data_IF_983127615658
#
_entry.id   IF_983127615658
#
_cell.length_a   1.000
_cell.length_b   1.000
_cell.length_c   1.000
_cell.angle_alpha   90.00
_cell.angle_beta   90.00
_cell.angle_gamma   90.00
#
_symmetry.space_group_name_H-M   'P 1'
#
loop_
_entity.id
_entity.type
_entity.pdbx_description
1 polymer ?
#
# COMPACT_ATOMS: atom_id res chain seq x y z
N UNK A 1 -20.27 -14.23 -13.65
CA UNK A 1 -21.70 -14.27 -12.45
C UNK A 1 -22.99 -13.44 -13.41
N UNK A 2 -23.99 -13.94 -13.41
CA UNK A 2 -25.16 -13.05 -13.37
C UNK A 2 -25.45 -12.49 -12.03
N UNK A 3 -25.45 -11.12 -11.98
CA UNK A 3 -25.44 -10.77 -10.42
C UNK A 3 -26.91 -9.07 -10.94
N UNK A 4 -27.53 -9.19 -10.23
CA UNK A 4 -28.43 -7.67 -10.02
C UNK A 4 -28.28 -6.97 -8.82
N UNK A 5 -28.04 -5.49 -9.04
CA UNK A 5 -27.79 -4.97 -8.02
C UNK A 5 -29.26 -3.99 -7.60
N UNK A 6 -29.62 -4.29 -6.00
CA UNK A 6 -30.88 -3.96 -5.45
C UNK A 6 -31.14 -2.89 -4.52
N UNK A 7 -31.63 -2.13 -4.04
CA UNK A 7 -31.77 -1.53 -3.19
C UNK A 7 -31.34 0.09 -3.74
N UNK A 8 -30.66 0.73 -2.12
CA UNK A 8 -30.44 2.23 -2.47
C UNK A 8 -29.20 2.09 -3.68
N UNK A 9 -28.31 1.07 -4.02
CA UNK A 9 -27.48 1.10 -5.23
C UNK A 9 -27.76 0.78 -6.78
N UNK A 10 -29.25 0.72 -6.91
CA UNK A 10 -29.33 -0.20 -7.89
C UNK A 10 -29.77 0.90 -8.81
N UNK A 11 -29.42 2.25 -9.42
CA UNK A 11 -29.46 3.22 -10.36
C UNK A 11 -28.66 3.90 -10.36
N UNK A 12 -27.45 3.73 -9.11
CA UNK A 12 -26.25 4.63 -8.96
C UNK A 12 -25.13 4.18 -10.05
N UNK A 13 -23.91 4.98 -10.33
CA UNK A 13 -22.69 4.47 -10.53
C UNK A 13 -21.97 3.68 -10.11
N UNK A 14 -22.29 3.56 -9.02
CA UNK A 14 -21.60 2.52 -7.50
C UNK A 14 -22.36 0.79 -8.01
N UNK A 15 -23.63 0.81 -8.41
CA UNK A 15 -24.31 -0.38 -8.20
C UNK A 15 -24.16 -0.95 -9.96
N UNK A 16 -23.76 -0.06 -10.96
CA UNK A 16 -23.31 0.00 -12.48
C UNK A 16 -22.03 -0.88 -11.97
N UNK A 17 -21.11 -0.19 -11.37
CA UNK A 17 -19.84 -0.70 -11.23
C UNK A 17 -19.95 -1.86 -10.85
N UNK A 18 -20.28 -2.22 -9.63
CA UNK A 18 -20.03 -3.37 -8.53
C UNK A 18 -21.16 -4.73 -9.73
N UNK A 19 -22.08 -4.25 -10.31
CA UNK A 19 -22.32 -5.41 -11.36
C UNK A 19 -21.42 -5.95 -12.85
N UNK A 20 -20.96 -5.13 -13.83
CA UNK A 20 -19.93 -5.04 -14.46
C UNK A 20 -18.67 -6.01 -14.06
N UNK A 21 -17.97 -5.53 -12.69
CA UNK A 21 -17.41 -6.15 -11.90
C UNK A 21 -17.69 -7.68 -11.66
N UNK A 22 -18.78 -8.15 -11.15
CA UNK A 22 -19.42 -8.99 -10.99
C UNK A 22 -19.77 -10.09 -12.33
N UNK A 23 -20.12 -9.25 -13.16
CA UNK A 23 -20.46 -10.19 -14.24
C UNK A 23 -19.10 -10.66 -15.00
N UNK A 24 -18.06 -9.75 -15.18
CA UNK A 24 -16.47 -10.13 -15.24
C UNK A 24 -16.24 -11.63 -14.44
N UNK A 25 -16.33 -11.67 -13.34
CA UNK A 25 -16.31 -13.03 -12.68
C UNK A 25 -16.84 -13.95 -12.85
N UNK A 26 -15.83 -15.36 -13.56
CA UNK A 26 -16.65 -16.49 -14.17
C UNK A 26 -16.42 -17.47 -12.76
N UNK A 27 -15.98 -17.27 -11.18
CA UNK A 27 -15.67 -17.25 -10.38
C UNK A 27 -14.53 -18.95 -10.37
N UNK A 28 -13.85 -18.81 -10.79
CA UNK A 28 -12.94 -20.30 -11.46
C UNK A 28 -11.75 -20.45 -10.13
N UNK A 29 -11.86 -19.66 -9.12
CA UNK A 29 -11.01 -19.45 -7.91
C UNK A 29 -9.32 -19.28 -8.46
N UNK A 30 -9.35 -18.91 -9.07
CA UNK A 30 -7.72 -18.96 -9.50
C UNK A 30 -6.98 -17.74 -9.00
N UNK A 31 -7.70 -16.63 -8.34
CA UNK A 31 -7.38 -15.70 -7.58
C UNK A 31 -7.57 -16.14 -5.66
N UNK A 32 -7.59 -17.50 -5.36
CA UNK A 32 -7.47 -17.70 -4.13
C UNK A 32 -6.18 -18.28 -4.10
N UNK A 33 -5.41 -18.91 -5.02
CA UNK A 33 -3.68 -19.09 -4.43
C UNK A 33 -3.11 -18.37 -4.14
N UNK A 34 -3.25 -16.94 -4.84
CA UNK A 34 -2.11 -15.58 -4.62
C UNK A 34 -2.88 -15.17 -3.14
N UNK A 35 -3.63 -15.22 -2.22
CA UNK A 35 -4.56 -14.34 -1.43
C UNK A 35 -3.74 -15.14 -0.02
N UNK A 36 -3.00 -14.05 0.26
CA UNK A 36 -2.43 -14.14 1.53
C UNK A 36 -3.03 -14.44 2.36
N UNK A 37 -4.51 -13.98 2.98
CA UNK A 37 -5.77 -14.53 3.60
C UNK A 37 -6.01 -15.60 3.46
N UNK A 38 -6.61 -16.30 2.19
CA UNK A 38 -7.09 -17.60 2.27
C UNK A 38 -5.39 -18.74 2.68
N UNK A 39 -4.23 -18.46 2.34
CA UNK A 39 -3.60 -19.16 2.78
C UNK A 39 -3.01 -19.19 3.96
N UNK A 40 -3.56 -18.24 5.07
CA UNK A 40 -3.28 -18.67 6.54
C UNK A 40 -4.69 -19.21 7.02
N UNK A 41 -6.08 -19.38 6.31
CA UNK A 41 -6.68 -19.58 6.90
C UNK A 41 -7.52 -21.07 6.26
N UNK A 42 -7.03 -21.36 4.97
CA UNK A 42 -7.99 -22.34 3.80
C UNK A 42 -9.44 -22.27 3.81
N UNK A 43 -10.23 -21.48 4.31
CA UNK A 43 -10.90 -20.56 4.43
C UNK A 43 -11.42 -20.17 3.39
N UNK A 44 -12.60 -20.56 2.31
CA UNK A 44 -12.94 -19.61 1.49
C UNK A 44 -13.71 -18.06 1.34
N UNK A 45 -14.29 -18.43 2.22
CA UNK A 45 -14.40 -16.70 2.71
C UNK A 45 -13.41 -15.92 3.15
N UNK A 46 -12.54 -16.34 3.47
CA UNK A 46 -11.28 -15.13 3.56
C UNK A 46 -10.73 -15.15 2.27
N UNK A 47 -11.13 -16.00 1.70
CA UNK A 47 -10.29 -15.53 0.11
C UNK A 47 -11.12 -14.60 -1.03
N UNK A 48 -10.99 -14.05 -2.28
CA UNK A 48 -11.78 -13.02 -2.89
C UNK A 48 -12.71 -14.02 -3.76
N UNK A 49 -12.71 -15.10 -4.08
CA UNK A 49 -13.94 -15.85 -4.69
C UNK A 49 -14.75 -15.63 -3.77
N UNK A 50 -14.59 -16.10 -2.63
CA UNK A 50 -15.60 -15.94 -1.40
C UNK A 50 -16.76 -15.00 -0.81
N UNK A 51 -15.45 -13.75 -0.95
CA UNK A 51 -15.38 -12.16 -0.47
C UNK A 51 -16.39 -11.65 -1.80
N UNK A 52 -16.51 -12.22 -3.21
CA UNK A 52 -17.12 -11.73 -3.60
C UNK A 52 -18.45 -12.33 -3.96
N UNK A 53 -18.48 -13.56 -3.44
CA UNK A 53 -19.81 -14.03 -3.28
C UNK A 53 -20.85 -13.65 -1.60
N UNK A 54 -19.88 -13.29 -0.94
CA UNK A 54 -20.90 -12.65 0.15
C UNK A 54 -20.84 -11.11 -0.64
N UNK A 55 -20.50 -10.10 -1.15
CA UNK A 55 -20.75 -8.98 -1.44
C UNK A 55 -22.35 -9.23 -2.54
N UNK A 56 -21.76 -10.28 -3.94
CA UNK A 56 -22.72 -10.15 -4.56
C UNK A 56 -24.15 -10.60 -3.49
N UNK A 57 -24.37 -11.33 -2.59
CA UNK A 57 -25.42 -11.35 -2.14
C UNK A 57 -25.83 -10.85 -0.87
N UNK A 58 -25.01 -9.59 -0.64
CA UNK A 58 -25.67 -8.22 0.04
C UNK A 58 -26.02 -7.21 -1.00
N UNK A 59 -25.64 -7.29 -1.51
CA UNK A 59 -25.90 -6.42 -3.05
C UNK A 59 -27.15 -7.18 -3.58
N UNK A 60 -27.72 -8.03 -3.95
CA UNK A 60 -29.16 -8.72 -4.40
C UNK A 60 -29.79 -8.47 -3.22
N UNK A 61 -29.81 -8.24 -2.16
CA UNK A 61 -30.57 -7.82 -1.10
C UNK A 61 -30.96 -9.69 -0.04
N UNK A 62 -29.67 -10.22 -0.06
CA UNK A 62 -29.99 -11.24 0.51
C UNK A 62 -29.14 -10.36 2.06
N UNK A 63 -29.81 -11.12 3.41
CA UNK A 63 -29.25 -11.21 4.33
C UNK A 63 -27.93 -10.67 4.78
N UNK A 64 -27.27 -10.28 5.49
CA UNK A 64 -26.13 -10.00 5.41
C UNK A 64 -25.76 -9.80 7.56
N UNK A 65 -25.14 -10.75 7.73
CA UNK A 65 -24.08 -10.33 9.26
C UNK A 65 -22.80 -9.74 10.00
N UNK A 66 -22.64 -10.03 11.25
CA UNK A 66 -21.33 -9.83 11.49
C UNK A 66 -20.33 -10.72 10.97
N UNK A 67 -20.80 -11.65 10.81
CA UNK A 67 -19.83 -12.94 9.93
C UNK A 67 -19.25 -12.63 8.63
N UNK A 68 -20.40 -12.07 8.28
CA UNK A 68 -19.73 -11.48 6.39
C UNK A 68 -19.13 -9.70 6.46
N UNK A 69 -19.23 -9.20 7.43
CA UNK A 69 -18.66 -8.08 7.60
C UNK A 69 -17.41 -8.27 7.86
N UNK A 70 -16.73 -9.84 9.08
CA UNK A 70 -15.66 -10.06 9.49
C UNK A 70 -14.67 -10.63 8.40
N UNK A 71 -15.06 -11.16 7.59
CA UNK A 71 -14.71 -11.70 6.20
C UNK A 71 -13.90 -10.54 5.14
N UNK A 72 -14.92 -9.44 5.30
CA UNK A 72 -14.59 -8.45 4.45
C UNK A 72 -13.54 -7.87 5.40
N UNK A 73 -13.63 -7.65 6.30
CA UNK A 73 -12.80 -6.69 7.12
C UNK A 73 -11.49 -7.34 7.38
N UNK A 74 -11.46 -8.89 6.74
CA UNK A 74 -9.47 -9.84 6.92
C UNK A 74 -9.27 -9.17 5.69
N UNK A 75 -10.15 -8.88 4.59
CA UNK A 75 -9.54 -8.31 3.47
C UNK A 75 -8.15 -6.87 3.67
N UNK A 76 -6.67 -7.96 3.02
CA UNK A 76 -5.49 -6.40 3.46
C UNK A 76 -5.97 -5.18 1.82
N UNK A 77 -6.81 -5.56 0.83
CA UNK A 77 -7.06 -4.83 -0.56
C UNK A 77 -5.24 -4.39 -1.23
N UNK A 78 -4.80 -5.88 -1.11
CA UNK A 78 -3.64 -5.97 -1.59
C UNK A 78 -3.67 -6.00 -3.03
N UNK A 79 -4.39 -6.48 -3.90
CA UNK A 79 -4.60 -6.81 -5.44
C UNK A 79 -4.16 -7.51 -5.80
N UNK A 80 -3.28 -8.75 -5.08
CA UNK A 80 -2.61 -10.05 -5.80
C UNK A 80 -3.50 -10.48 -6.82
N UNK A 81 -4.84 -10.80 -6.36
CA UNK A 81 -5.91 -11.52 -6.38
C UNK A 81 -6.59 -10.91 -8.28
N UNK A 82 -6.22 -9.59 -8.60
CA UNK A 82 -6.49 -9.20 -9.60
C UNK A 82 -5.47 -8.84 -10.74
N UNK A 83 -4.02 -9.33 -10.06
CA UNK A 83 -2.88 -9.51 -10.92
C UNK A 83 -2.84 -10.82 -11.42
N UNK A 84 -3.46 -11.95 -10.60
CA UNK A 84 -3.60 -13.32 -11.14
C UNK A 84 -4.98 -13.65 -12.08
N UNK A 85 -6.00 -12.84 -12.20
CA UNK A 85 -7.04 -12.83 -12.41
C UNK A 85 -7.08 -13.18 -14.31
N UNK A 86 -7.42 -14.18 -14.76
CA UNK A 86 -7.45 -14.50 -16.30
C UNK A 86 -8.61 -13.83 -16.98
N UNK A 87 -9.61 -13.20 -16.31
CA UNK A 87 -10.60 -12.66 -16.53
C UNK A 87 -10.51 -11.13 -15.95
N UNK A 88 -9.89 -10.20 -16.16
CA UNK A 88 -9.39 -9.09 -15.82
C UNK A 88 -10.27 -8.82 -14.44
N UNK A 89 -10.78 -9.39 -13.93
CA UNK A 89 -11.96 -8.88 -13.08
C UNK A 89 -11.11 -7.85 -11.32
N UNK A 90 -11.35 -6.29 -11.69
CA UNK A 90 -11.04 -5.40 -10.37
C UNK A 90 -12.19 -5.58 -9.48
N UNK A 91 -11.02 -6.51 -8.80
CA UNK A 91 -11.66 -7.00 -7.26
C UNK A 91 -12.12 -5.85 -6.26
N UNK A 92 -10.95 -4.72 -6.78
CA UNK A 92 -10.85 -3.77 -5.55
C UNK A 92 -12.07 -2.63 -5.63
N UNK A 93 -12.71 -2.27 -6.71
CA UNK A 93 -13.99 -1.98 -6.78
C UNK A 93 -15.33 -2.08 -6.76
N UNK A 94 -14.92 -3.46 -6.36
CA UNK A 94 -16.40 -3.91 -6.14
C UNK A 94 -16.13 -3.96 -3.88
N UNK A 95 -14.84 -4.49 -3.66
CA UNK A 95 -14.30 -4.04 -2.60
C UNK A 95 -14.61 -2.99 -1.70
N UNK A 96 -14.70 -1.87 -2.77
CA UNK A 96 -14.94 -0.75 -1.95
C UNK A 96 -15.99 0.23 -2.04
N UNK A 97 -16.97 -0.83 -3.06
CA UNK A 97 -18.64 -0.55 -2.80
C UNK A 97 -18.85 -1.58 -1.52
N UNK A 98 -18.50 -2.62 -1.62
CA UNK A 98 -19.34 -3.36 -0.89
C UNK A 98 -19.07 -3.32 0.81
N UNK A 99 -17.66 -2.89 0.74
CA UNK A 99 -17.47 -2.68 2.64
C UNK A 99 -18.02 -1.90 3.17
N UNK A 100 -18.04 -0.35 2.86
CA UNK A 100 -19.08 0.32 3.18
C UNK A 100 -20.49 0.38 3.46
N UNK A 101 -20.97 -0.35 2.50
CA UNK A 101 -22.33 -1.04 2.46
C UNK A 101 -22.99 -2.21 3.90
N UNK A 102 -21.93 -2.79 3.19
CA UNK A 102 -22.03 -3.99 4.43
C UNK A 102 -21.90 -3.34 5.90
N UNK A 103 -20.90 -1.91 6.20
CA UNK A 103 -20.64 -1.40 7.36
C UNK A 103 -21.89 -0.64 7.43
N UNK A 104 -22.48 0.05 6.82
CA UNK A 104 -23.62 0.62 6.78
C UNK A 104 -25.17 -0.45 7.61
N UNK A 105 -25.54 -1.37 7.13
CA UNK A 105 -26.59 -2.44 7.47
C UNK A 105 -25.51 -3.36 8.59
N UNK A 106 -24.40 -3.11 9.18
CA UNK A 106 -24.01 -4.24 9.93
C UNK A 106 -23.35 -3.56 11.16
N UNK A 107 -24.19 -3.11 12.03
CA UNK A 107 -23.71 -2.18 13.22
C UNK A 107 -22.61 -2.98 13.76
N UNK A 108 -21.06 -2.49 14.05
CA UNK A 108 -20.06 -2.62 14.53
C UNK A 108 -20.44 -2.53 16.25
N UNK A 109 -19.62 -3.20 16.63
CA UNK A 109 -19.67 -2.85 18.60
C UNK A 109 -19.21 -1.51 18.68
N UNK A 110 -19.48 -0.89 19.79
CA UNK A 110 -18.87 0.67 20.27
C UNK A 110 -17.16 0.54 20.38
N UNK A 111 -16.54 -0.71 20.84
CA UNK A 111 -15.23 -0.40 20.81
C UNK A 111 -14.59 -0.68 19.47
N UNK A 112 -14.94 -1.21 18.68
CA UNK A 112 -14.95 -1.63 17.55
C UNK A 112 -14.54 0.25 16.47
N UNK A 113 -15.94 0.79 16.94
CA UNK A 113 -16.29 2.10 16.31
C UNK A 113 -15.35 3.25 16.84
N UNK A 114 -15.18 2.79 18.55
CA UNK A 114 -13.67 4.17 18.98
C UNK A 114 -12.39 4.12 18.44
N UNK A 115 -11.79 2.39 18.29
CA UNK A 115 -10.95 1.93 17.51
C UNK A 115 -10.34 2.87 16.92
N UNK A 116 -11.63 2.43 15.77
CA UNK A 116 -11.74 2.87 13.81
C UNK A 116 -11.06 4.06 14.26
N UNK A 117 -12.46 5.21 15.05
CA UNK A 117 -12.20 6.45 15.03
C UNK A 117 -11.18 7.08 15.89
N UNK A 118 -10.13 6.24 16.56
CA UNK A 118 -9.34 6.45 17.35
C UNK A 118 -7.83 6.74 16.12
N UNK A 119 -7.67 5.83 15.43
CA UNK A 119 -6.88 5.26 14.76
C UNK A 119 -6.86 6.03 13.54
N UNK A 120 -7.95 6.64 12.83
CA UNK A 120 -8.16 7.40 11.95
C UNK A 120 -7.96 8.91 12.67
N UNK A 121 -8.43 9.38 13.68
CA UNK A 121 -8.18 11.21 14.35
C UNK A 121 -6.57 11.23 14.49
N UNK A 122 -5.75 9.72 14.85
CA UNK A 122 -4.13 9.96 15.49
C UNK A 122 -3.66 10.14 13.89
N UNK A 123 -3.70 9.11 12.84
CA UNK A 123 -3.05 8.83 11.73
C UNK A 123 -3.24 9.64 10.46
N UNK A 124 -4.04 10.44 10.19
CA UNK A 124 -4.23 11.59 9.25
C UNK A 124 -4.18 12.97 9.46
N UNK A 125 -3.37 13.26 10.91
CA UNK A 125 -2.54 14.33 11.28
C UNK A 125 -1.05 14.04 11.83
N UNK A 126 -0.39 14.45 11.36
CA UNK A 126 1.28 14.44 11.60
C UNK A 126 1.76 14.81 13.20
N UNK A 127 0.99 16.15 13.35
CA UNK A 127 1.46 16.46 14.69
C UNK A 127 0.71 15.16 15.67
N UNK A 128 -0.90 15.29 15.78
CA UNK A 128 -1.46 13.65 16.34
C UNK A 128 -0.30 12.67 16.59
N UNK A 129 0.11 12.40 15.14
CA UNK A 129 0.75 11.03 14.92
C UNK A 129 2.10 11.21 15.93
N UNK A 130 2.85 12.29 15.75
CA UNK A 130 3.91 12.44 16.96
C UNK A 130 3.90 12.78 18.04
N UNK A 131 2.55 13.09 19.00
CA UNK A 131 2.09 13.31 20.13
C UNK A 131 1.46 11.98 20.59
N UNK A 132 0.86 11.19 19.92
CA UNK A 132 0.52 9.73 20.35
C UNK A 132 1.65 9.08 20.51
N UNK A 133 2.56 9.19 19.42
CA UNK A 133 3.86 8.39 19.22
C UNK A 133 4.95 8.81 20.28
N UNK A 134 5.00 10.03 20.83
CA UNK A 134 5.80 10.40 21.84
C UNK A 134 5.35 9.84 23.02
N UNK A 135 3.63 10.26 23.76
CA UNK A 135 2.99 9.46 24.90
C UNK A 135 3.30 7.88 24.73
N UNK A 136 3.11 7.48 23.46
CA UNK A 136 3.15 6.04 23.51
C UNK A 136 5.00 5.22 23.86
N UNK A 137 5.80 6.00 23.86
CA UNK A 137 7.01 5.80 24.13
C UNK A 137 7.47 6.06 25.59
N UNK A 138 6.91 7.25 26.16
CA UNK A 138 6.58 7.55 27.65
C UNK A 138 6.19 6.17 28.67
N UNK A 139 4.85 6.20 28.11
CA UNK A 139 4.14 4.98 28.93
C UNK A 139 4.91 3.52 28.61
N UNK A 140 5.23 3.43 27.67
CA UNK A 140 5.76 2.17 27.38
C UNK A 140 6.44 1.43 28.37
N UNK A 141 7.41 1.88 28.64
CA UNK A 141 8.41 1.59 30.67
C UNK A 141 7.07 0.76 31.48
N UNK A 142 6.04 1.42 31.64
CA UNK A 142 4.84 1.34 32.60
C UNK A 142 4.19 0.24 32.37
N UNK A 143 4.11 -0.50 31.23
CA UNK A 143 3.35 -1.39 30.58
C UNK A 143 3.53 -2.82 31.28
N UNK A 144 2.56 -3.16 31.47
CA UNK A 144 3.24 -5.21 31.28
C UNK A 144 3.87 -5.58 29.96
N UNK A 145 4.51 -6.26 30.42
CA UNK A 145 5.50 -7.22 29.16
C UNK A 145 3.72 -8.17 28.14
N UNK A 146 3.46 -8.31 28.59
CA UNK A 146 2.14 -8.37 27.24
C UNK A 146 1.75 -7.61 26.71
N UNK A 147 1.69 -6.21 27.09
CA UNK A 147 1.48 -4.97 26.37
C UNK A 147 2.08 -4.36 25.96
N UNK A 148 3.77 -4.56 26.27
CA UNK A 148 4.88 -3.95 25.50
C UNK A 148 5.19 -3.90 24.21
N UNK A 149 4.99 -5.65 23.70
CA UNK A 149 5.06 -5.98 22.23
C UNK A 149 3.92 -5.32 21.16
N UNK A 150 3.04 -4.74 21.90
CA UNK A 150 1.87 -4.55 21.36
C UNK A 150 1.97 -3.25 20.31
N UNK A 151 3.23 -2.37 20.97
CA UNK A 151 3.47 -1.18 20.86
C UNK A 151 4.07 -1.05 19.76
N UNK A 152 4.21 -0.06 18.89
CA UNK A 152 5.41 0.09 17.72
C UNK A 152 6.52 0.75 18.47
N UNK A 153 7.73 -0.30 18.06
CA UNK A 153 9.01 -0.28 18.48
C UNK A 153 9.55 1.11 18.18
N UNK A 154 10.24 2.20 18.58
CA UNK A 154 11.33 2.66 17.67
C UNK A 154 12.19 1.79 16.86
N UNK A 155 12.76 1.90 15.99
CA UNK A 155 14.14 1.09 15.13
C UNK A 155 15.00 1.66 15.70
N UNK A 156 15.85 1.11 16.79
CA UNK A 156 17.03 1.23 17.12
C UNK A 156 17.98 0.61 16.09
N UNK A 157 18.53 1.65 15.20
CA UNK A 157 19.58 1.29 14.78
C UNK A 157 20.95 0.80 15.50
N UNK A 158 21.32 -0.15 15.51
CA UNK A 158 22.19 -0.52 16.60
C UNK A 158 22.46 -2.34 16.45
N UNK A 159 23.96 -2.24 15.72
CA UNK A 159 24.48 -3.86 15.58
C UNK A 159 24.14 -4.83 16.42
N UNK A 160 24.05 -5.94 16.47
CA UNK A 160 24.44 -6.91 17.19
C UNK A 160 23.61 -8.60 16.98
N UNK A 161 25.16 -9.26 16.70
CA UNK A 161 25.19 -10.54 16.19
C UNK A 161 24.78 -11.60 16.99
N UNK A 162 23.78 -12.72 16.35
CA UNK A 162 23.01 -13.61 17.14
C UNK A 162 23.42 -15.16 16.07
N UNK A 163 24.00 -16.06 16.53
CA UNK A 163 23.89 -17.00 15.17
C UNK A 163 23.00 -17.58 15.06
N UNK A 164 22.21 -18.35 14.15
CA UNK A 164 21.32 -19.33 13.85
C UNK A 164 21.70 -20.75 13.94
N UNK A 165 21.34 -21.60 14.07
CA UNK A 165 22.04 -23.50 13.53
C UNK A 165 20.77 -23.49 12.02
N UNK A 166 21.84 -24.29 11.16
CA UNK A 166 21.22 -24.64 10.01
C UNK A 166 20.25 -26.09 9.84
N UNK A 167 19.27 -25.93 9.06
CA UNK A 167 18.81 -27.85 9.25
C UNK A 167 17.65 -27.57 7.45
N UNK A 168 17.91 -28.12 7.16
CA UNK A 168 17.67 -28.80 5.38
C UNK A 168 16.58 -29.34 5.50
N UNK A 169 16.00 -28.99 4.01
CA UNK A 169 14.91 -30.18 3.30
C UNK A 169 14.63 -29.55 1.98
N UNK A 170 14.71 -30.50 1.08
CA UNK A 170 15.32 -30.09 -0.41
C UNK A 170 13.95 -30.42 -0.73
N UNK A 171 13.00 -29.17 -1.80
CA UNK A 171 11.93 -29.42 -2.55
C UNK A 171 11.83 -29.04 -3.71
N UNK A 172 12.15 -29.25 -4.51
CA UNK A 172 11.79 -28.21 -5.87
C UNK A 172 10.55 -28.51 -6.34
N UNK A 173 10.18 -27.03 -6.87
CA UNK A 173 8.74 -26.96 -7.46
C UNK A 173 9.39 -26.01 -8.46
N UNK A 174 8.59 -26.50 -9.99
CA UNK A 174 8.76 -26.38 -11.48
C UNK A 174 8.56 -24.54 -11.36
N UNK A 175 9.52 -24.11 -12.29
CA UNK A 175 9.47 -22.38 -12.53
C UNK A 175 8.51 -22.14 -13.43
N UNK A 176 7.35 -21.60 -12.94
CA UNK A 176 6.25 -21.05 -14.05
C UNK A 176 7.20 -19.79 -15.06
N UNK A 177 6.61 -19.47 -15.97
CA UNK A 177 7.28 -19.17 -17.19
C UNK A 177 7.17 -17.40 -17.30
N UNK A 178 8.16 -16.81 -18.15
CA UNK A 178 8.73 -15.28 -18.39
C UNK A 178 7.65 -14.40 -18.27
N UNK A 179 6.99 -13.32 -17.56
CA UNK A 179 5.92 -12.21 -17.49
C UNK A 179 5.86 -12.15 -19.11
N UNK A 180 4.67 -11.79 -19.13
CA UNK A 180 4.04 -11.34 -20.48
C UNK A 180 4.61 -9.62 -20.52
N UNK A 181 4.97 -9.19 -21.30
CA UNK A 181 5.06 -7.83 -21.85
C UNK A 181 3.74 -6.89 -21.06
N UNK A 182 3.80 -6.00 -20.14
CA UNK A 182 3.12 -5.13 -19.68
C UNK A 182 2.51 -3.87 -20.42
N UNK A 183 1.59 -3.71 -20.67
CA UNK A 183 1.37 -2.37 -21.95
C UNK A 183 2.01 -1.19 -21.25
N UNK A 184 2.93 -0.58 -21.88
CA UNK A 184 3.51 0.72 -22.12
C UNK A 184 2.83 1.66 -22.05
N UNK A 185 1.92 2.18 -21.28
CA UNK A 185 1.58 3.17 -21.49
C UNK A 185 2.28 4.71 -22.07
N UNK A 186 2.48 5.25 -22.90
CA UNK A 186 3.16 6.24 -23.13
C UNK A 186 2.47 7.46 -22.86
N UNK A 187 2.67 8.13 -21.58
CA UNK A 187 2.83 9.38 -20.92
C UNK A 187 3.90 10.11 -21.01
N UNK A 188 3.99 11.30 -21.96
CA UNK A 188 5.25 11.82 -21.79
C UNK A 188 5.76 12.40 -20.55
N UNK A 189 7.00 11.93 -20.01
CA UNK A 189 7.63 12.17 -19.00
C UNK A 189 8.10 13.65 -18.69
N UNK A 190 7.87 14.76 -17.78
CA UNK A 190 8.20 15.74 -17.92
C UNK A 190 9.35 16.45 -18.05
N UNK A 191 10.33 17.51 -18.93
CA UNK A 191 11.39 17.43 -19.12
C UNK A 191 12.22 18.36 -18.34
N UNK A 192 13.39 17.65 -18.28
CA UNK A 192 13.87 18.24 -16.97
C UNK A 192 14.29 19.57 -16.97
N UNK A 193 14.02 20.42 -15.90
CA UNK A 193 14.14 21.95 -15.38
C UNK A 193 12.55 22.44 -14.66
N UNK A 194 11.42 21.14 -15.00
CA UNK A 194 10.13 21.86 -14.19
C UNK A 194 10.35 21.37 -13.12
N UNK A 195 9.58 22.16 -11.69
CA UNK A 195 9.09 21.69 -10.71
C UNK A 195 8.39 20.05 -10.45
N UNK A 196 8.65 19.50 -9.64
CA UNK A 196 6.95 18.21 -9.40
C UNK A 196 6.92 18.95 -7.86
N UNK A 197 5.50 19.02 -8.08
CA UNK A 197 5.07 18.05 -6.12
C UNK A 197 5.40 17.15 -5.69
N UNK A 198 5.58 17.64 -4.46
CA UNK A 198 6.10 16.29 -3.16
C UNK A 198 4.97 15.89 -2.29
N UNK A 199 4.08 15.13 -2.19
CA UNK A 199 3.08 14.58 -1.06
C UNK A 199 4.28 14.41 0.34
N UNK A 200 3.97 15.66 1.30
CA UNK A 200 4.40 15.55 2.53
C UNK A 200 3.84 14.28 3.53
N UNK A 201 2.28 13.86 3.45
CA UNK A 201 2.09 12.63 3.56
C UNK A 201 1.86 13.10 5.33
N UNK A 202 1.34 11.79 5.92
CA UNK A 202 0.94 12.00 7.02
C UNK A 202 1.49 11.30 8.11
N UNK A 203 1.23 10.09 8.54
CA UNK A 203 2.48 9.26 9.02
C UNK A 203 3.78 8.87 8.04
N UNK A 204 4.23 9.73 7.64
CA UNK A 204 5.67 9.55 6.93
C UNK A 204 6.46 10.62 7.31
N UNK A 205 5.40 11.70 6.88
CA UNK A 205 5.81 13.14 7.52
C UNK A 205 6.44 13.13 9.33
N UNK A 206 5.51 12.19 10.24
CA UNK A 206 5.47 12.57 11.12
C UNK A 206 7.25 10.90 11.55
N UNK A 207 6.64 10.36 11.13
CA UNK A 207 7.36 9.02 11.27
C UNK A 207 8.95 8.34 10.67
N UNK A 208 9.29 8.96 9.44
CA UNK A 208 10.00 9.24 8.54
C UNK A 208 10.65 10.08 7.89
N UNK A 209 10.43 11.53 8.06
CA UNK A 209 10.70 12.73 7.28
C UNK A 209 11.44 12.56 6.15
N UNK A 210 13.09 12.37 6.90
CA UNK A 210 14.44 11.77 6.07
C UNK A 210 13.99 11.01 4.20
N UNK A 211 12.93 10.02 4.64
CA UNK A 211 12.46 9.45 2.81
C UNK A 211 12.86 10.90 2.26
N UNK A 212 11.66 11.65 2.05
CA UNK A 212 10.57 12.79 1.54
C UNK A 212 12.52 13.51 0.99
N UNK A 213 13.11 14.29 2.32
CA UNK A 213 14.59 14.52 2.31
C UNK A 213 15.42 13.71 1.01
N UNK A 214 15.36 12.44 1.50
CA UNK A 214 16.65 11.74 0.28
C UNK A 214 16.01 11.49 -0.91
N UNK A 215 14.54 11.59 -1.07
CA UNK A 215 13.98 11.43 -2.51
C UNK A 215 13.99 13.11 -3.29
N UNK A 216 14.05 13.76 -2.30
CA UNK A 216 14.44 15.51 -3.03
C UNK A 216 15.88 15.76 -3.24
N UNK A 217 16.85 15.15 -2.93
CA UNK A 217 18.41 14.99 -2.52
C UNK A 217 18.63 14.41 -4.19
N UNK A 218 18.17 12.64 -4.05
CA UNK A 218 18.47 11.94 -5.21
C UNK A 218 17.92 12.66 -6.34
N UNK A 219 16.54 13.25 -6.57
CA UNK A 219 15.83 13.86 -7.34
C UNK A 219 16.46 14.88 -8.29
N UNK A 220 17.06 15.71 -7.27
CA UNK A 220 17.74 17.29 -7.45
C UNK A 220 19.39 16.84 -8.47
N UNK A 221 19.68 15.62 -8.10
CA UNK A 221 21.29 15.34 -8.78
C UNK A 221 20.82 14.84 -10.03
N UNK A 222 19.33 14.48 -10.20
CA UNK A 222 19.10 14.45 -11.84
C UNK A 222 18.64 15.30 -12.56
N UNK A 223 18.08 17.31 -11.66
CA UNK A 223 18.08 18.03 -12.69
C UNK A 223 16.34 18.29 -12.13
N UNK A 224 15.66 17.34 -11.30
CA UNK A 224 14.78 17.18 -10.95
C UNK A 224 14.35 18.15 -9.53
N UNK A 225 13.49 19.27 -9.44
CA UNK A 225 13.08 19.92 -8.39
C UNK A 225 12.28 19.07 -7.65
N UNK A 226 12.25 19.33 -6.64
CA UNK A 226 10.56 18.53 -5.30
C UNK A 226 10.72 19.74 -4.42
N UNK A 227 8.90 19.95 -4.56
CA UNK A 227 8.95 21.08 -3.63
C UNK A 227 7.46 20.75 -3.26
N UNK A 228 7.17 20.75 -1.63
CA UNK A 228 6.21 20.12 -0.79
C UNK A 228 4.61 21.38 -0.93
N UNK A 229 3.99 20.63 -1.71
CA UNK A 229 2.72 21.71 -1.96
C UNK A 229 1.96 22.13 -0.70
N UNK A 230 1.94 23.24 -0.68
CA UNK A 230 1.23 24.15 0.70
C UNK A 230 -0.43 23.12 0.58
N UNK A 231 -0.72 22.85 1.65
CA UNK A 231 -2.30 22.82 1.54
C UNK A 231 -2.32 21.40 1.53
N UNK A 232 -1.22 20.73 0.78
CA UNK A 232 -2.00 18.60 0.77
C UNK A 232 -1.03 18.26 1.98
N UNK A 233 -1.83 16.88 2.10
CA UNK A 233 -1.30 16.35 3.40
C UNK A 233 -1.73 14.74 3.45
N UNK A 234 -2.47 14.36 4.21
CA UNK A 234 -3.17 12.81 4.22
C UNK A 234 -3.82 12.73 2.60
N UNK A 235 -3.35 11.50 2.30
CA UNK A 235 -3.95 10.76 0.96
C UNK A 235 -5.77 10.78 1.27
N UNK A 236 -5.83 10.40 2.64
CA UNK A 236 -7.96 10.28 2.96
C UNK A 236 -7.60 8.26 3.16
N UNK A 237 -6.64 7.64 2.57
CA UNK A 237 -6.47 5.74 2.82
C UNK A 237 -6.74 5.17 4.00
N UNK A 238 -6.32 5.61 4.90
CA UNK A 238 -6.26 5.48 6.09
C UNK A 238 -8.43 5.48 6.74
N UNK A 239 -8.73 6.82 6.38
CA UNK A 239 -9.97 6.98 6.61
C UNK A 239 -10.98 6.02 5.78
N UNK A 240 -10.61 5.60 4.37
CA UNK A 240 -11.23 4.37 3.36
C UNK A 240 -11.30 3.40 3.37
N UNK A 241 -9.69 3.09 4.06
CA UNK A 241 -9.70 1.34 4.44
C UNK A 241 -10.69 1.27 5.52
N UNK A 242 -10.99 2.14 6.57
CA UNK A 242 -11.70 2.43 7.83
C UNK A 242 -13.84 2.66 7.71
N UNK A 243 -13.66 2.48 6.14
CA UNK A 243 -15.14 2.54 5.63
C UNK A 243 -15.99 3.94 6.54
N UNK A 244 -15.00 5.15 6.62
CA UNK A 244 -15.20 6.67 6.36
C UNK A 244 -15.13 7.48 5.42
N UNK A 245 -15.73 7.14 4.29
CA UNK A 245 -15.78 7.46 2.61
C UNK A 245 -15.64 9.17 2.93
N UNK A 246 -16.82 9.03 3.80
CA UNK A 246 -16.66 11.01 3.29
C UNK A 246 -15.31 11.52 3.83
N UNK A 247 -14.92 11.22 4.98
CA UNK A 247 -13.61 11.73 5.40
C UNK A 247 -12.42 11.54 4.95
N UNK A 248 -12.38 10.55 3.79
CA UNK A 248 -11.39 10.58 2.77
C UNK A 248 -11.35 10.90 1.50
N UNK A 249 -13.32 11.20 1.33
CA UNK A 249 -13.20 12.79 0.00
C UNK A 249 -12.83 13.66 0.54
N UNK A 250 -13.36 14.15 1.77
CA UNK A 250 -12.85 15.38 2.78
C UNK A 250 -11.33 15.92 2.41
N UNK A 251 -10.23 14.57 2.44
CA UNK A 251 -9.03 15.07 2.60
C UNK A 251 -8.50 14.79 1.11
N UNK A 252 -9.34 14.03 0.58
CA UNK A 252 -9.06 13.96 -1.13
C UNK A 252 -9.02 15.02 -1.70
N UNK A 253 -10.56 16.04 -1.61
CA UNK A 253 -10.54 17.16 -2.17
C UNK A 253 -9.71 18.07 -2.06
N UNK A 254 -9.45 18.04 -0.28
CA UNK A 254 -7.99 19.41 -0.12
C UNK A 254 -6.68 18.93 -1.14
N UNK A 255 -6.40 17.78 -1.21
CA UNK A 255 -5.06 17.33 -2.08
C UNK A 255 -5.34 17.51 -3.53
N UNK A 256 -6.61 17.67 -3.78
CA UNK A 256 -6.47 17.64 -5.62
C UNK A 256 -6.67 19.29 -5.73
N UNK A 257 -7.51 20.20 -4.86
CA UNK A 257 -7.25 21.46 -5.27
C UNK A 257 -5.87 22.38 -5.15
N UNK A 258 -5.01 21.71 -4.18
CA UNK A 258 -3.77 22.14 -3.44
C UNK A 258 -2.71 22.00 -4.86
N UNK A 259 -2.81 20.31 -5.27
CA UNK A 259 -2.17 20.20 -6.33
C UNK A 259 -2.56 20.88 -7.59
N UNK A 260 -4.04 21.15 -8.31
CA UNK A 260 -4.06 21.58 -9.38
C UNK A 260 -3.54 23.02 -9.77
N UNK A 261 -3.60 23.76 -8.53
CA UNK A 261 -2.85 25.25 -8.24
C UNK A 261 -1.61 24.91 -8.89
N UNK A 262 -0.60 24.31 -8.16
CA UNK A 262 0.42 23.58 -8.80
C UNK A 262 0.99 23.15 -10.50
N UNK A 263 -0.38 22.13 -10.31
CA UNK A 263 -0.36 21.71 -12.07
C UNK A 263 -0.63 23.42 -13.09
N UNK A 264 -1.26 24.21 -12.62
CA UNK A 264 -1.98 25.54 -13.12
C UNK A 264 -0.26 26.16 -13.31
N UNK A 265 0.30 26.17 -12.02
CA UNK A 265 1.66 26.88 -12.08
C UNK A 265 3.04 26.03 -12.99
N UNK A 266 1.83 25.14 -13.53
CA UNK A 266 3.46 24.19 -14.43
C UNK A 266 4.29 22.91 -13.86
N UNK A 267 3.76 22.54 -12.63
CA UNK A 267 4.35 21.20 -12.31
C UNK A 267 3.66 20.50 -12.76
N UNK A 268 4.53 19.71 -13.29
CA UNK A 268 4.53 18.60 -14.37
C UNK A 268 4.19 16.65 -13.90
N UNK A 269 3.88 17.07 -12.23
CA UNK A 269 4.11 15.49 -11.68
C UNK A 269 3.99 15.65 -10.63
N UNK A 270 2.95 14.89 -9.76
CA UNK A 270 3.21 14.81 -7.99
C UNK A 270 4.13 13.15 -7.87
N UNK A 271 5.46 13.71 -6.83
CA UNK A 271 6.07 12.46 -6.78
C UNK A 271 5.45 12.07 -5.46
N UNK A 272 5.69 10.69 -5.27
CA UNK A 272 4.91 10.12 -4.01
C UNK A 272 5.88 8.84 -3.27
N UNK A 273 6.52 9.12 -2.31
CA UNK A 273 7.41 8.15 -1.98
C UNK A 273 6.92 7.06 -1.07
N UNK A 274 5.56 6.94 -0.49
CA UNK A 274 4.89 5.89 -0.26
C UNK A 274 3.99 6.20 -1.14
N UNK A 275 4.31 4.59 -1.42
CA UNK A 275 3.27 3.59 -2.43
C UNK A 275 1.94 3.31 -2.08
N UNK A 276 1.44 3.40 -1.02
CA UNK A 276 0.45 3.35 -0.27
C UNK A 276 -0.47 4.38 -0.74
N UNK A 277 -0.03 5.38 -0.29
CA UNK A 277 -0.85 6.97 -1.05
C UNK A 277 -0.76 6.92 -2.40
N UNK A 278 0.69 6.53 -3.11
CA UNK A 278 0.36 7.38 -4.83
C UNK A 278 -0.52 6.34 -4.96
N UNK A 279 -0.94 4.64 -4.98
CA UNK A 279 -1.67 3.52 -5.53
C UNK A 279 -3.31 4.67 -5.04
N UNK A 280 -3.46 4.81 -3.56
CA UNK A 280 -4.70 5.66 -2.99
C UNK A 280 -5.01 6.90 -3.98
N UNK A 281 -4.12 7.42 -4.31
CA UNK A 281 -4.37 8.47 -5.29
C UNK A 281 -5.28 8.29 -6.43
N UNK A 282 -4.17 7.18 -7.16
CA UNK A 282 -4.47 6.79 -8.11
C UNK A 282 -5.79 6.43 -8.25
N UNK A 283 -6.25 6.07 -7.62
CA UNK A 283 -8.12 5.36 -7.55
C UNK A 283 -9.11 6.42 -6.96
N UNK A 284 -8.81 8.11 -6.86
CA UNK A 284 -9.27 9.21 -6.83
C UNK A 284 -10.28 9.17 -7.87
N UNK A 285 -10.29 8.71 -9.40
CA UNK A 285 -11.25 8.65 -10.48
C UNK A 285 -12.58 8.05 -9.19
N UNK A 286 -12.09 6.59 -8.91
CA UNK A 286 -13.30 6.15 -8.73
C UNK A 286 -14.07 6.56 -7.60
N UNK A 287 -13.39 7.15 -6.17
CA UNK A 287 -13.76 7.69 -5.02
C UNK A 287 -14.64 9.05 -5.57
N UNK A 288 -14.29 10.06 -6.66
CA UNK A 288 -15.18 10.78 -6.86
C UNK A 288 -15.72 10.21 -8.63
N UNK A 289 -16.47 9.55 -9.17
CA UNK A 289 -17.06 9.24 -10.14
C UNK A 289 -18.18 9.59 -10.39
N UNK A 290 -19.07 9.78 -9.10
CA UNK A 290 -20.31 10.44 -8.81
C UNK A 290 -20.88 11.71 -8.50
N UNK A 291 -18.97 12.50 -8.25
CA UNK A 291 -19.20 14.01 -8.17
C UNK A 291 -18.97 14.65 -9.42
N UNK A 292 -19.55 15.51 -9.89
CA UNK A 292 -19.69 16.13 -11.07
C UNK A 292 -18.72 17.37 -11.10
N UNK A 293 -18.23 17.89 -10.03
CA UNK A 293 -17.47 19.10 -9.37
C UNK A 293 -15.85 18.34 -9.73
N UNK A 294 -15.73 17.20 -9.03
CA UNK A 294 -14.16 16.16 -8.82
C UNK A 294 -14.26 14.93 -9.29
N UNK A 295 -14.78 14.78 -10.61
CA UNK A 295 -14.57 13.37 -11.68
C UNK A 295 -13.62 13.97 -12.36
N UNK A 296 -13.57 15.13 -13.15
CA UNK A 296 -12.31 15.41 -14.23
C UNK A 296 -11.00 15.83 -13.09
N UNK A 297 -11.42 16.68 -12.16
CA UNK A 297 -10.14 17.03 -11.62
C UNK A 297 -9.16 15.70 -10.72
N UNK A 298 -10.14 14.99 -10.44
CA UNK A 298 -9.53 13.69 -10.29
C UNK A 298 -8.84 12.90 -11.24
N UNK A 299 -8.85 12.82 -12.03
CA UNK A 299 -8.46 12.10 -13.57
C UNK A 299 -7.38 12.84 -13.61
N UNK A 300 -7.38 14.34 -13.73
CA UNK A 300 -6.14 14.88 -13.76
C UNK A 300 -4.91 14.33 -12.52
N UNK A 301 -5.58 14.63 -11.61
CA UNK A 301 -4.22 14.35 -10.34
C UNK A 301 -3.92 12.88 -10.37
N UNK A 302 -4.73 12.03 -10.33
CA UNK A 302 -4.52 10.66 -10.98
C UNK A 302 -3.77 10.75 -11.83
N UNK A 303 -3.76 11.06 -13.19
CA UNK A 303 -2.64 10.74 -14.35
C UNK A 303 -1.19 11.52 -13.83
N UNK A 304 -1.13 12.68 -13.26
CA UNK A 304 0.34 13.38 -12.40
C UNK A 304 0.99 12.66 -11.60
N UNK A 305 -0.27 11.83 -11.11
CA UNK A 305 0.97 10.46 -9.55
C UNK A 305 2.37 10.19 -10.32
N UNK A 306 3.12 10.24 -9.27
CA UNK A 306 4.64 8.99 -10.03
C UNK A 306 5.08 8.38 -8.85
N UNK A 307 5.41 7.30 -8.62
CA UNK A 307 6.60 6.45 -7.63
C UNK A 307 7.79 7.49 -8.28
N UNK A 308 9.27 7.35 -7.31
CA UNK A 308 10.09 8.08 -7.26
C UNK A 308 10.93 6.99 -8.74
N UNK A 309 10.52 6.11 -8.43
CA UNK A 309 11.39 5.23 -9.35
C UNK A 309 10.61 5.27 -11.26
N UNK A 310 9.73 6.11 -10.92
CA UNK A 310 9.53 6.16 -12.63
C UNK A 310 10.18 7.61 -12.90
N UNK A 311 10.20 8.14 -12.48
CA UNK A 311 10.86 9.48 -12.40
C UNK A 311 12.56 9.26 -12.61
N UNK A 312 13.13 8.22 -11.63
CA UNK A 312 14.39 7.99 -11.87
C UNK A 312 14.57 7.13 -13.39
N UNK A 313 13.88 6.21 -13.47
CA UNK A 313 13.86 5.68 -14.84
C UNK A 313 14.25 6.46 -16.23
N UNK A 314 13.46 7.68 -16.04
CA UNK A 314 13.44 8.62 -16.80
C UNK A 314 14.61 9.68 -16.71
N UNK A 315 15.22 9.86 -16.06
CA UNK A 315 16.02 10.20 -15.25
C UNK A 315 17.50 9.76 -14.87
N UNK A 316 17.96 8.86 -15.13
CA UNK A 316 18.84 7.83 -14.94
C UNK A 316 19.59 7.96 -13.52
N UNK A 317 19.88 8.01 -12.48
CA UNK A 317 21.19 8.76 -11.70
C UNK A 317 22.43 7.82 -12.39
N UNK A 318 23.77 8.54 -11.81
CA UNK A 318 24.50 7.47 -11.80
C UNK A 318 25.09 7.39 -10.12
N UNK A 319 25.37 6.34 -9.91
CA UNK A 319 26.58 6.29 -9.06
C UNK A 319 27.96 6.77 -9.00
N UNK A 320 27.73 7.77 -7.76
CA UNK A 320 29.15 8.01 -7.79
C UNK A 320 30.07 6.96 -6.72
N UNK A 321 29.80 5.88 -6.08
CA UNK A 321 30.42 5.45 -5.06
C UNK A 321 29.48 4.20 -5.10
N UNK A 322 30.53 2.94 -4.85
CA UNK A 322 30.13 1.87 -4.65
C UNK A 322 29.11 1.72 -3.46
N UNK A 323 27.88 0.47 -3.24
CA UNK A 323 27.46 0.30 -1.95
C UNK A 323 28.17 -0.38 -1.08
N UNK A 324 27.81 0.34 0.17
CA UNK A 324 28.52 -0.15 1.53
C UNK A 324 28.24 -1.82 1.80
N UNK A 325 26.72 -1.44 1.70
CA UNK A 325 26.17 -3.20 1.99
C UNK A 325 25.39 -3.51 0.54
N UNK A 326 26.17 -4.41 -0.88
CA UNK A 326 25.65 -4.52 -1.64
C UNK A 326 24.73 -5.43 -2.08
N UNK A 327 24.74 -6.52 -1.03
CA UNK A 327 23.61 -7.92 -1.22
C UNK A 327 22.43 -7.32 -0.26
N UNK A 328 21.05 -7.31 -0.99
CA UNK A 328 20.28 -6.63 -0.43
C UNK A 328 18.74 -7.52 -0.56
N UNK A 329 18.04 -7.30 0.18
CA UNK A 329 16.34 -7.95 0.06
C UNK A 329 15.76 -6.76 -0.59
N UNK A 330 14.96 -6.80 -1.77
CA UNK A 330 13.93 -5.99 -1.92
C UNK A 330 12.36 -6.16 -1.95
N UNK A 331 11.99 -5.80 -0.75
CA UNK A 331 10.64 -5.84 -0.45
C UNK A 331 9.62 -4.98 -1.16
N UNK A 332 9.17 -5.67 -2.70
CA UNK A 332 7.77 -4.93 -3.40
C UNK A 332 6.96 -4.44 -2.35
N UNK A 333 6.11 -3.48 -1.80
CA UNK A 333 4.97 -3.62 -1.32
C UNK A 333 3.65 -4.02 -2.63
N UNK A 334 2.54 -4.56 -1.97
CA UNK A 334 1.35 -4.51 -3.06
C UNK A 334 1.17 -3.35 -3.40
N UNK A 335 1.19 -2.31 -3.09
CA UNK A 335 0.15 -1.31 -3.25
C UNK A 335 1.82 -0.61 -4.93
N UNK A 336 2.66 -0.89 -4.65
CA UNK A 336 3.82 -0.88 -5.72
C UNK A 336 3.47 -1.25 -6.87
N UNK A 337 3.59 -2.56 -6.18
CA UNK A 337 3.37 -4.13 -7.50
C UNK A 337 2.54 -4.34 -8.07
N UNK A 338 1.04 -4.25 -7.29
CA UNK A 338 0.04 -4.47 -8.18
C UNK A 338 -1.30 -3.66 -8.24
N UNK A 339 -1.01 -2.32 -7.19
CA UNK A 339 -1.50 -0.74 -7.37
C UNK A 339 -1.14 -0.19 -8.27
N UNK A 340 -0.09 0.11 -8.45
CA UNK A 340 0.73 0.99 -9.30
C UNK A 340 1.58 0.27 -10.49
N UNK A 341 1.35 -1.01 -10.51
CA UNK A 341 1.94 -1.80 -11.83
C UNK A 341 3.22 -1.76 -12.16
N UNK A 342 4.34 -1.68 -10.80
CA UNK A 342 5.19 -1.36 -11.00
C UNK A 342 6.35 -2.59 -10.69
N UNK A 343 6.36 -3.65 -11.16
CA UNK A 343 7.02 -5.17 -10.27
C UNK A 343 8.68 -4.66 -11.02
N UNK A 344 9.33 -5.21 -9.89
CA UNK A 344 10.61 -5.58 -10.32
C UNK A 344 11.60 -4.12 -10.79
N UNK A 345 10.78 -2.99 -10.90
CA UNK A 345 11.44 -2.22 -10.96
C UNK A 345 12.71 -1.27 -10.23
N UNK A 346 12.17 -1.19 -9.13
CA UNK A 346 12.89 -0.74 -7.85
C UNK A 346 14.49 -1.35 -7.81
N UNK A 347 14.43 -2.91 -7.53
CA UNK A 347 15.18 -3.93 -7.93
C UNK A 347 16.13 -3.53 -9.04
N UNK A 348 15.47 -3.23 -10.50
CA UNK A 348 16.03 -3.05 -11.49
C UNK A 348 16.95 -1.81 -11.69
N UNK A 349 16.70 -0.91 -10.58
CA UNK A 349 17.34 0.37 -10.65
C UNK A 349 18.56 -0.02 -9.81
N UNK A 350 18.10 -0.35 -8.67
CA UNK A 350 19.02 -0.61 -7.66
C UNK A 350 20.32 -1.48 -8.18
N UNK A 351 20.27 -2.43 -9.11
CA UNK A 351 21.18 -3.62 -9.21
C UNK A 351 22.19 -2.39 -10.68
N UNK A 352 21.12 -1.40 -11.50
CA UNK A 352 22.43 -0.75 -12.20
C UNK A 352 23.20 -0.02 -11.82
N UNK A 353 22.94 0.69 -10.05
CA UNK A 353 23.37 1.48 -9.27
C UNK A 353 25.04 0.61 -7.89
N UNK A 354 24.78 -0.65 -8.89
CA UNK A 354 26.04 -1.77 -8.05
C UNK A 354 25.34 -2.25 -6.65
N UNK A 355 23.98 -2.51 -6.81
CA UNK A 355 23.46 -3.36 -5.38
C UNK A 355 23.53 -4.96 -5.98
N UNK A 356 22.91 -5.94 -5.22
CA UNK A 356 23.11 -7.14 -5.12
C UNK A 356 21.79 -7.45 -5.13
N UNK A 357 20.14 -7.58 -5.48
CA UNK A 357 18.97 -7.78 -4.95
C UNK A 357 18.93 -9.17 -5.12
N UNK A 358 19.17 -9.64 -3.95
CA UNK A 358 18.52 -11.11 -3.83
C UNK A 358 17.44 -11.73 -3.76
N UNK A 359 17.04 -12.93 -4.53
CA UNK A 359 15.82 -13.74 -4.33
C UNK A 359 14.64 -13.50 -3.73
N UNK A 360 13.76 -13.12 -3.73
CA UNK A 360 12.67 -13.11 -2.65
C UNK A 360 11.82 -14.51 -3.05
N UNK A 361 11.50 -15.41 -1.72
CA UNK A 361 10.54 -16.24 -2.42
C UNK A 361 9.31 -15.41 -1.90
N UNK A 362 7.74 -15.86 -2.77
CA UNK A 362 6.65 -15.42 -3.30
C UNK A 362 6.59 -13.47 -3.15
N UNK A 363 6.96 -12.83 -3.79
CA UNK A 363 7.27 -11.40 -3.84
C UNK A 363 6.06 -10.65 -3.99
N UNK A 364 5.01 -11.67 -4.75
CA UNK A 364 3.52 -10.64 -4.39
C UNK A 364 2.91 -11.14 -3.02
N UNK A 365 2.82 -12.07 -2.68
CA UNK A 365 2.70 -11.46 -1.06
C UNK A 365 2.73 -10.42 -0.31
N UNK A 366 1.03 -10.07 0.10
CA UNK A 366 1.46 -8.76 1.01
C UNK A 366 2.43 -8.95 2.45
N UNK A 367 3.30 -7.84 3.45
CA UNK A 367 3.92 -8.11 4.32
C UNK A 367 2.81 -7.97 5.75
N UNK A 368 1.18 -8.05 5.62
CA UNK A 368 0.71 -7.61 6.36
C UNK A 368 0.64 -6.31 7.21
N UNK A 369 0.67 -5.56 6.51
CA UNK A 369 0.55 -3.60 7.26
C UNK A 369 -0.99 -3.60 6.99
N UNK A 370 -0.80 -3.28 5.35
CA UNK A 370 -1.98 -2.72 5.13
C UNK A 370 -2.76 -1.37 5.61
N UNK A 371 -1.78 -0.62 5.88
CA UNK A 371 -2.35 0.27 6.67
C UNK A 371 -2.78 0.17 7.99
N UNK A 372 -4.22 0.58 8.48
CA UNK A 372 -4.46 0.47 9.60
C UNK A 372 -4.96 -1.35 10.14
N UNK A 373 -4.61 -2.43 8.73
CA UNK A 373 -5.20 -3.30 9.28
C UNK A 373 -4.16 -4.48 10.23
N UNK A 374 -3.24 -3.80 10.59
CA UNK A 374 -2.39 -4.40 11.38
C UNK A 374 -2.28 -3.59 13.06
N UNK A 375 -3.74 -2.87 12.91
CA UNK A 375 -4.41 -2.40 14.18
C UNK A 375 -5.61 -3.48 14.66
N UNK A 376 -6.18 -3.70 13.52
CA UNK A 376 -7.37 -4.08 13.54
C UNK A 376 -7.58 -5.49 13.37
N UNK A 377 -6.58 -6.20 12.84
CA UNK A 377 -6.43 -7.51 12.25
C UNK A 377 -5.28 -8.07 12.88
N UNK A 378 -4.47 -8.01 14.26
CA UNK A 378 -3.41 -7.65 14.61
C UNK A 378 -2.74 -9.37 14.95
N UNK A 379 -3.55 -10.62 14.85
CA UNK A 379 -2.82 -11.96 14.50
C UNK A 379 -2.79 -12.36 13.56
N UNK A 380 -3.37 -12.19 12.07
CA UNK A 380 -3.50 -12.47 10.87
C UNK A 380 -1.98 -11.54 10.26
N UNK A 381 -1.99 -10.38 10.80
CA UNK A 381 -0.99 -9.15 10.24
C UNK A 381 0.14 -9.83 10.98
N UNK A 382 0.65 -10.10 12.12
CA UNK A 382 1.89 -10.47 13.07
C UNK A 382 2.28 -11.86 12.09
N UNK A 383 1.42 -12.68 11.32
CA UNK A 383 1.63 -14.32 10.97
C UNK A 383 2.49 -14.00 9.05
N UNK A 384 1.39 -12.79 8.69
CA UNK A 384 1.74 -12.25 7.18
C UNK A 384 3.21 -11.86 7.54
N UNK A 385 3.70 -10.95 8.44
CA UNK A 385 4.76 -10.20 8.84
C UNK A 385 6.09 -11.07 8.97
N UNK A 386 5.63 -12.39 9.63
CA UNK A 386 6.72 -13.38 10.05
C UNK A 386 6.62 -14.25 8.93
N UNK A 387 5.76 -14.54 7.55
CA UNK A 387 6.08 -15.04 6.52
C UNK A 387 6.73 -14.25 5.57
N UNK A 388 6.83 -12.88 5.74
CA UNK A 388 7.17 -12.38 4.68
C UNK A 388 8.84 -12.02 5.37
N UNK A 389 9.40 -11.70 6.23
CA UNK A 389 10.50 -11.94 6.95
C UNK A 389 11.01 -12.81 6.42
N UNK A 390 10.63 -14.05 6.35
CA UNK A 390 11.22 -15.36 6.43
C UNK A 390 11.57 -15.42 5.03
N UNK A 391 10.95 -14.88 4.03
CA UNK A 391 10.88 -15.13 2.43
C UNK A 391 12.50 -14.09 2.51
N UNK A 392 12.00 -12.75 2.51
CA UNK A 392 13.16 -11.93 2.64
C UNK A 392 14.86 -12.24 3.06
N UNK A 393 14.49 -12.94 4.24
CA UNK A 393 16.14 -12.71 4.89
C UNK A 393 16.75 -14.31 4.44
N UNK A 394 15.88 -15.31 3.56
CA UNK A 394 15.79 -16.60 3.02
C UNK A 394 17.74 -16.79 2.53
N UNK A 395 17.99 -15.49 1.59
CA UNK A 395 19.40 -15.29 0.73
C UNK A 395 20.73 -14.29 2.06
N UNK A 396 20.09 -14.47 2.91
CA UNK A 396 21.18 -13.66 4.17
C UNK A 396 21.59 -12.40 3.46
N UNK A 397 20.68 -11.14 3.25
CA UNK A 397 20.85 -9.76 3.15
C UNK A 397 20.99 -9.12 4.25
N UNK A 398 22.19 -8.10 4.08
CA UNK A 398 22.71 -7.37 4.89
C UNK A 398 20.94 -6.14 5.02
N UNK A 399 20.63 -6.00 4.45
CA UNK A 399 19.64 -4.77 4.41
C UNK A 399 17.92 -5.24 3.25
N UNK A 400 17.07 -5.18 4.37
CA UNK A 400 15.62 -5.14 3.42
C UNK A 400 15.32 -3.46 2.48
N UNK A 401 15.13 -3.40 1.72
CA UNK A 401 14.46 -2.32 0.75
C UNK A 401 13.01 -1.85 0.48
N UNK A 402 12.71 -0.96 1.17
CA UNK A 402 10.99 -0.94 0.78
C UNK A 402 10.84 0.33 0.39
N UNK A 403 9.08 0.26 -0.09
CA UNK A 403 9.19 1.41 -0.62
C UNK A 403 7.66 1.93 -0.18
N UNK A 404 7.20 1.66 0.99
CA UNK A 404 6.17 2.34 1.53
C UNK A 404 6.11 2.56 2.79
N UNK A 405 5.96 3.11 3.57
CA UNK A 405 5.82 3.39 5.26
C UNK A 405 5.35 2.77 6.01
N UNK A 406 4.04 2.55 6.12
CA UNK A 406 3.74 1.48 6.51
C UNK A 406 4.07 -0.51 6.53
N UNK A 407 4.56 -0.77 5.50
CA UNK A 407 5.62 -1.85 5.30
C UNK A 407 6.96 -1.46 6.21
N UNK A 408 7.31 -0.41 5.68
CA UNK A 408 8.97 -0.32 6.79
C UNK A 408 8.56 -0.43 8.28
N UNK A 409 7.42 0.16 8.56
CA UNK A 409 6.90 0.17 10.33
C UNK A 409 6.76 -1.14 10.83
N UNK A 410 6.01 -1.68 9.92
CA UNK A 410 5.44 -2.95 10.12
C UNK A 410 6.68 -4.52 9.98
N UNK A 411 7.56 -4.75 9.09
CA UNK A 411 8.96 -5.12 9.09
C UNK A 411 9.97 -5.02 10.02
N UNK A 412 10.05 -4.04 10.13
CA UNK A 412 11.61 -3.37 10.92
C UNK A 412 10.92 -3.81 12.92
N UNK A 413 9.43 -4.20 13.28
CA UNK A 413 9.28 -4.70 14.59
C UNK A 413 9.89 -6.12 14.54
N UNK A 414 10.46 -6.75 13.82
CA UNK A 414 10.71 -8.07 13.99
C UNK A 414 11.65 -8.53 13.05
N UNK A 415 12.18 -7.81 12.12
CA UNK A 415 13.46 -8.01 11.18
C UNK A 415 14.85 -8.01 11.62
N UNK A 416 15.49 -9.40 11.68
CA UNK A 416 16.70 -9.76 12.41
C UNK A 416 17.79 -8.58 11.69
N UNK A 417 17.83 -7.70 10.25
CA UNK A 417 18.21 -6.87 9.50
C UNK A 417 17.79 -5.52 9.69
N UNK A 418 18.26 -4.57 9.16
CA UNK A 418 17.59 -3.13 9.17
C UNK A 418 16.87 -3.17 7.68
N UNK A 419 15.56 -2.32 8.19
CA UNK A 419 14.35 -2.27 7.28
C UNK A 419 14.66 -0.79 6.71
N UNK A 420 14.69 -0.58 5.64
CA UNK A 420 14.94 0.88 4.92
C UNK A 420 14.33 1.27 4.34
N UNK A 421 14.17 2.81 3.53
CA UNK A 421 13.52 2.85 2.44
C UNK A 421 14.46 2.59 1.32
N UNK A 422 13.89 2.31 -0.05
CA UNK A 422 15.49 2.38 -0.96
C UNK A 422 15.69 3.22 -1.78
N UNK A 423 14.87 4.64 -1.35
CA UNK A 423 15.63 5.88 -2.18
C UNK A 423 16.72 6.29 -0.99
N UNK A 424 17.01 6.26 0.43
CA UNK A 424 18.07 6.10 1.41
C UNK A 424 19.16 5.39 0.78
N UNK A 425 18.99 4.29 0.11
CA UNK A 425 19.92 3.56 -0.51
C UNK A 425 20.35 4.24 -1.94
N UNK A 426 20.46 4.72 -2.61
CA UNK A 426 19.91 5.17 -4.00
C UNK A 426 21.25 6.52 -3.33
N UNK A 427 20.57 7.31 -2.52
CA UNK A 427 20.62 8.39 -2.02
C UNK A 427 22.45 8.38 -1.32
N UNK A 428 22.46 7.40 -1.08
CA UNK A 428 24.12 6.35 -0.38
C UNK A 428 25.03 6.89 -1.41
N UNK A 429 24.23 6.37 -3.04
CA UNK A 429 25.41 5.93 -4.07
C UNK A 429 25.67 6.90 -5.16
N UNK A 430 24.70 7.96 -4.98
CA UNK A 430 24.49 8.85 -5.67
C UNK A 430 25.23 10.53 -5.37
#
# INVERSE_FOLDING_TARGET
MHATVKGPLADTVAGATAEAVLRACVHCGMCNAVCPTFQLTGDELDGPRGRIYLMKAALEGEAIGRESQLHLDRCLGCRACESACPSGVEYHRLLDIGRPFVDEHVRRPWRERLTRWAIRWVSTDPSRFRLASALGRAVRPLLPASLRGKLPSPSRGGVGGGRLPAESADGRIPTAGAPSQAPSTPYPLPSAGRGMSLLAGCVQAAAAPQFNAAAARVLARVGVELTETPGAGCCGAVSFHLDAVDEARTLARRNIDAWLAEADAGADAVVITASGCAAFIKDYPDLFAADPAYADKARRIAAMVRDPVEVLEAHPPVAARPPAEPRIAVHEPCTQRHGLKLPGRVGALLARLGFEPQPVRDPHLCCGSAGPYSLTQPTFAAALRANKITALTEHAPAVILTANIGCWMHLAQTSPVPVRHWIEAVDEVT
#
